data_IF_283807234628
#
_entry.id   IF_283807234628
#
_cell.length_a   1.000
_cell.length_b   1.000
_cell.length_c   1.000
_cell.angle_alpha   90.00
_cell.angle_beta   90.00
_cell.angle_gamma   90.00
#
_symmetry.space_group_name_H-M   'P 1'
#
loop_
_entity.id
_entity.type
_entity.pdbx_description
1 polymer ?
#
# COMPACT_ATOMS: atom_id res chain seq x y z
N UNK A 1 51.30 18.58 11.98
CA UNK A 1 50.33 20.19 12.92
C UNK A 1 49.09 19.04 13.38
N UNK A 2 48.70 19.83 14.12
CA UNK A 2 47.26 19.20 14.84
C UNK A 2 46.02 19.60 13.71
N UNK A 3 45.76 18.61 13.21
CA UNK A 3 44.30 19.14 12.14
C UNK A 3 43.34 19.39 13.36
N UNK A 4 42.77 20.87 13.41
CA UNK A 4 41.36 20.95 13.60
C UNK A 4 40.20 20.14 13.72
N UNK A 5 39.21 20.79 13.86
CA UNK A 5 37.56 19.87 13.83
C UNK A 5 36.73 20.76 13.58
N UNK A 6 35.56 19.79 13.00
CA UNK A 6 34.73 20.83 12.74
C UNK A 6 33.16 20.08 13.73
N UNK A 7 32.56 20.71 13.97
CA UNK A 7 31.37 20.70 14.84
C UNK A 7 30.01 21.38 14.09
N UNK A 8 29.14 20.54 13.78
CA UNK A 8 27.78 20.71 13.06
C UNK A 8 26.75 20.69 14.31
N UNK A 9 26.28 21.96 14.71
CA UNK A 9 25.51 22.55 15.64
C UNK A 9 24.10 22.76 15.09
N UNK A 10 23.22 21.82 15.95
CA UNK A 10 21.83 22.58 15.63
C UNK A 10 21.42 23.20 16.76
N UNK A 11 21.26 24.61 17.02
CA UNK A 11 20.75 25.55 17.80
C UNK A 11 19.49 25.67 18.22
N UNK A 12 18.88 24.71 18.05
CA UNK A 12 17.31 24.45 18.28
C UNK A 12 16.56 25.70 17.60
N UNK A 13 15.18 25.98 17.89
CA UNK A 13 14.52 26.70 16.95
C UNK A 13 14.35 28.39 17.22
N UNK A 14 15.19 28.82 18.73
CA UNK A 14 15.47 29.91 18.87
C UNK A 14 15.21 30.56 20.22
N UNK A 15 14.47 29.18 21.11
CA UNK A 15 15.17 29.98 22.35
C UNK A 15 16.35 29.58 22.95
N UNK A 16 16.94 30.10 23.75
CA UNK A 16 18.21 29.65 25.04
C UNK A 16 17.75 28.07 25.29
N UNK A 17 16.52 28.30 26.00
CA UNK A 17 15.90 26.88 26.50
C UNK A 17 15.76 25.59 25.72
N UNK A 18 16.33 25.59 24.60
CA UNK A 18 15.58 24.90 23.52
C UNK A 18 17.64 24.37 22.99
N UNK A 19 17.87 25.15 23.40
CA UNK A 19 19.85 24.86 23.16
C UNK A 19 19.89 23.59 23.90
N UNK A 20 20.49 22.55 23.47
CA UNK A 20 21.06 20.84 24.15
C UNK A 20 22.12 21.34 24.88
N UNK A 21 22.62 20.51 26.31
CA UNK A 21 23.86 20.91 26.87
C UNK A 21 25.29 20.57 25.75
N UNK A 22 25.21 19.54 25.15
CA UNK A 22 26.08 19.23 24.06
C UNK A 22 26.06 21.11 23.25
N UNK A 23 25.40 20.93 22.52
CA UNK A 23 25.24 22.02 21.53
C UNK A 23 25.95 23.33 22.46
N UNK A 24 25.66 23.71 23.56
CA UNK A 24 26.24 24.68 24.34
C UNK A 24 27.50 24.52 24.44
N UNK A 25 27.86 23.41 24.93
CA UNK A 25 29.62 22.88 25.47
C UNK A 25 30.21 23.50 23.78
N UNK A 26 29.61 23.01 23.11
CA UNK A 26 30.38 22.90 21.86
C UNK A 26 30.66 24.15 20.97
N UNK A 27 29.61 25.18 21.28
CA UNK A 27 29.81 26.91 20.67
C UNK A 27 30.71 27.38 21.93
N UNK A 28 30.37 27.18 23.11
CA UNK A 28 32.00 27.40 24.12
C UNK A 28 33.24 27.31 23.76
N UNK A 29 33.10 26.39 23.22
CA UNK A 29 34.44 25.20 23.15
C UNK A 29 35.07 25.25 21.90
N UNK A 30 34.73 26.28 21.11
CA UNK A 30 34.87 26.25 19.57
C UNK A 30 35.46 27.89 19.34
N UNK A 31 36.60 27.67 18.87
CA UNK A 31 37.16 28.92 18.10
C UNK A 31 36.61 30.04 17.01
N UNK A 32 36.00 29.13 16.08
CA UNK A 32 35.44 29.89 15.35
C UNK A 32 34.20 29.43 14.88
N UNK A 33 32.69 30.60 15.24
CA UNK A 33 31.94 30.10 14.64
C UNK A 33 31.15 30.69 13.66
N UNK A 34 30.33 29.63 13.02
CA UNK A 34 30.25 30.15 11.26
C UNK A 34 28.97 29.50 11.30
N UNK A 35 28.05 31.00 10.80
CA UNK A 35 26.55 30.71 10.45
C UNK A 35 25.83 31.62 9.83
N UNK A 36 24.49 31.40 9.49
CA UNK A 36 23.65 32.57 8.54
C UNK A 36 23.68 33.84 9.82
N UNK A 37 24.00 34.88 9.49
CA UNK A 37 23.88 35.92 10.45
C UNK A 37 22.44 36.50 11.32
N UNK A 38 21.77 36.05 11.33
CA UNK A 38 20.35 36.40 11.81
C UNK A 38 20.43 34.83 12.78
N UNK A 39 21.27 33.57 12.69
CA UNK A 39 21.16 33.23 14.21
C UNK A 39 22.11 33.56 15.20
N UNK A 40 22.92 34.27 14.83
CA UNK A 40 24.24 34.66 16.02
C UNK A 40 23.37 35.64 17.10
N UNK A 41 22.11 36.18 16.68
CA UNK A 41 21.49 36.91 17.28
C UNK A 41 20.77 35.84 19.05
N UNK A 42 20.69 34.81 18.64
CA UNK A 42 20.34 33.83 19.45
C UNK A 42 21.36 33.05 20.43
N UNK A 43 22.70 32.98 20.10
CA UNK A 43 23.84 32.98 20.83
C UNK A 43 24.94 33.95 20.97
N UNK A 44 24.97 35.10 20.83
CA UNK A 44 26.29 35.90 20.66
C UNK A 44 26.50 36.10 22.41
N UNK A 45 25.42 35.74 23.21
CA UNK A 45 25.34 35.84 24.46
C UNK A 45 26.14 35.06 25.25
N UNK A 46 26.30 34.04 24.33
CA UNK A 46 26.89 32.33 25.12
C UNK A 46 28.55 32.20 24.89
N UNK A 47 28.91 33.24 23.74
CA UNK A 47 30.45 32.63 23.34
C UNK A 47 31.05 33.67 24.28
N UNK A 48 31.59 32.34 24.30
CA UNK A 48 33.37 32.59 24.85
C UNK A 48 33.80 34.25 24.51
N UNK A 49 34.56 34.81 25.56
CA UNK A 49 35.40 36.38 25.13
C UNK A 49 36.91 35.12 24.41
N UNK A 50 36.90 36.17 22.91
CA UNK A 50 37.30 35.65 21.99
C UNK A 50 37.10 34.91 20.67
N UNK A 51 36.11 34.45 20.67
CA UNK A 51 35.48 33.42 19.80
C UNK A 51 35.23 34.17 18.45
N UNK A 52 36.14 34.10 17.37
CA UNK A 52 35.60 34.46 16.09
C UNK A 52 34.42 34.34 15.34
N UNK A 53 33.56 35.07 14.75
CA UNK A 53 32.34 34.79 14.39
C UNK A 53 32.50 35.18 12.23
N UNK A 54 32.11 34.11 11.95
CA UNK A 54 32.10 34.15 10.76
C UNK A 54 30.70 34.39 10.22
N UNK A 55 30.08 35.07 9.58
CA UNK A 55 28.39 35.91 8.89
C UNK A 55 28.99 35.48 7.98
N UNK A 56 27.79 34.44 7.28
CA UNK A 56 27.86 35.02 5.72
C UNK A 56 26.39 34.61 5.75
N UNK A 57 25.87 35.43 4.13
CA UNK A 57 24.31 35.81 4.11
C UNK A 57 23.58 34.47 3.67
N UNK A 58 22.62 35.22 3.14
CA UNK A 58 21.55 33.74 3.20
C UNK A 58 22.14 33.18 1.39
N UNK A 59 21.50 32.34 1.33
CA UNK A 59 22.10 31.07 -0.02
C UNK A 59 23.31 31.17 -0.27
N UNK A 60 23.93 30.92 1.00
CA UNK A 60 25.79 31.13 0.73
C UNK A 60 26.26 29.81 1.51
N UNK A 61 25.52 28.16 1.41
CA UNK A 61 25.26 27.71 2.38
C UNK A 61 26.99 26.47 2.07
N UNK A 62 27.06 26.91 0.75
CA UNK A 62 28.57 26.52 -0.02
C UNK A 62 30.00 27.23 0.78
N UNK A 63 29.55 28.26 0.58
CA UNK A 63 31.15 29.55 0.88
C UNK A 63 31.60 29.24 2.04
N UNK A 64 29.93 28.83 3.35
CA UNK A 64 29.83 28.54 4.66
C UNK A 64 30.80 27.48 4.93
N UNK A 65 30.47 26.41 4.14
CA UNK A 65 31.00 25.11 4.51
C UNK A 65 32.63 25.16 4.19
N UNK A 66 33.06 25.86 2.77
CA UNK A 66 34.57 26.04 2.11
C UNK A 66 35.58 26.67 3.21
N UNK A 67 34.62 27.53 4.48
CA UNK A 67 35.12 28.26 5.07
C UNK A 67 35.75 27.43 6.78
N UNK A 68 34.42 26.69 6.98
CA UNK A 68 34.95 26.08 7.83
C UNK A 68 35.94 24.75 8.01
N UNK A 69 36.10 24.25 6.63
CA UNK A 69 36.99 23.59 6.11
C UNK A 69 38.57 23.97 6.12
N UNK A 70 38.50 25.50 5.57
CA UNK A 70 39.97 26.57 5.78
C UNK A 70 40.07 26.56 7.37
N UNK A 71 39.54 26.87 8.03
CA UNK A 71 39.99 26.92 9.66
C UNK A 71 40.05 25.69 9.99
N UNK A 72 39.51 24.79 9.88
CA UNK A 72 39.60 23.68 10.45
C UNK A 72 41.20 22.98 10.13
N UNK A 73 41.92 23.21 8.99
CA UNK A 73 42.50 23.39 8.43
C UNK A 73 43.84 23.71 8.71
N UNK A 74 43.66 25.22 9.20
CA UNK A 74 44.84 25.63 10.19
C UNK A 74 45.02 25.17 11.44
N UNK A 75 43.91 24.09 11.84
CA UNK A 75 44.17 23.80 13.24
C UNK A 75 42.98 24.36 14.20
N UNK A 76 42.24 24.99 13.67
CA UNK A 76 41.25 25.83 14.43
C UNK A 76 39.83 24.12 14.90
N UNK A 77 39.48 24.61 16.01
CA UNK A 77 37.96 23.85 16.20
C UNK A 77 36.59 25.22 15.92
N UNK A 78 35.95 24.36 14.45
CA UNK A 78 35.22 25.49 14.16
C UNK A 78 33.77 24.69 14.37
N UNK A 79 32.63 25.76 14.67
CA UNK A 79 31.42 25.37 15.05
C UNK A 79 30.57 26.01 14.01
N UNK A 80 29.85 25.26 12.82
CA UNK A 80 28.58 25.54 12.33
C UNK A 80 27.41 25.34 12.46
N UNK A 81 26.93 26.31 12.51
CA UNK A 81 25.19 26.68 13.31
C UNK A 81 24.65 26.38 12.40
N UNK A 82 23.11 25.69 12.88
CA UNK A 82 22.22 25.95 12.10
C UNK A 82 20.92 25.75 13.04
N UNK A 83 19.70 26.74 12.68
CA UNK A 83 18.59 26.87 13.08
C UNK A 83 17.84 25.33 13.23
N UNK A 84 17.45 25.21 14.65
CA UNK A 84 16.58 24.23 14.47
C UNK A 84 17.80 22.77 14.52
N UNK A 85 17.51 21.90 13.93
CA UNK A 85 18.57 20.06 13.51
C UNK A 85 19.74 20.55 12.60
N UNK A 86 20.36 20.68 12.75
CA UNK A 86 21.34 20.43 11.52
C UNK A 86 21.42 19.44 10.81
N UNK A 87 21.29 18.57 11.01
CA UNK A 87 20.93 17.60 10.00
C UNK A 87 19.33 16.99 9.30
N UNK A 88 18.51 18.21 9.37
CA UNK A 88 16.92 18.17 9.01
C UNK A 88 16.64 19.87 8.10
N UNK A 89 17.13 19.11 6.72
CA UNK A 89 17.41 20.62 5.91
C UNK A 89 18.54 21.79 6.59
N UNK A 90 19.41 21.33 7.60
CA UNK A 90 20.67 22.32 7.84
C UNK A 90 21.62 21.92 6.96
N UNK A 91 23.03 22.13 7.80
CA UNK A 91 24.34 22.50 7.40
C UNK A 91 25.18 20.70 7.13
N UNK A 92 24.74 20.28 7.96
CA UNK A 92 25.14 18.35 8.15
C UNK A 92 24.99 17.85 7.10
N UNK A 93 24.68 17.84 5.96
CA UNK A 93 24.66 16.95 4.99
C UNK A 93 25.97 17.44 4.14
N UNK A 94 25.66 18.98 3.77
CA UNK A 94 26.76 19.42 2.79
C UNK A 94 28.26 19.24 3.08
N UNK A 95 28.17 19.53 4.53
CA UNK A 95 29.94 19.40 5.55
C UNK A 95 29.87 18.14 4.82
N UNK A 96 29.55 17.06 5.49
CA UNK A 96 29.57 15.62 4.96
C UNK A 96 29.96 15.19 3.36
N UNK A 97 28.99 16.01 2.39
CA UNK A 97 29.43 16.10 0.90
C UNK A 97 30.95 16.48 0.37
N UNK A 98 30.86 17.54 1.32
CA UNK A 98 32.14 18.45 0.75
C UNK A 98 33.51 17.49 1.65
N UNK A 99 33.64 17.30 2.67
CA UNK A 99 34.55 16.35 3.00
C UNK A 99 34.72 15.08 2.00
N UNK A 100 33.43 14.33 1.44
CA UNK A 100 34.16 13.32 0.43
C UNK A 100 34.48 13.99 -0.79
N UNK A 101 34.02 14.71 -1.13
CA UNK A 101 34.28 15.59 -3.04
C UNK A 101 36.27 16.33 -2.45
N UNK A 102 36.48 16.80 -1.42
CA UNK A 102 37.24 17.18 -1.41
C UNK A 102 38.61 16.08 -0.56
N UNK A 103 37.98 14.81 -0.64
CA UNK A 103 39.03 14.00 0.44
C UNK A 103 39.74 14.62 1.24
N UNK A 104 38.95 15.07 2.11
CA UNK A 104 39.32 15.77 3.22
C UNK A 104 39.89 14.77 5.00
N UNK A 105 40.38 14.61 5.48
CA UNK A 105 40.54 14.03 6.66
C UNK A 105 40.32 14.47 7.82
N UNK A 106 39.92 15.74 7.99
CA UNK A 106 39.30 17.05 8.73
C UNK A 106 38.29 16.09 10.00
N UNK A 107 38.30 15.94 11.05
CA UNK A 107 37.20 14.97 12.02
C UNK A 107 35.98 15.78 12.24
N UNK A 108 34.91 15.20 11.64
CA UNK A 108 33.20 16.05 12.15
C UNK A 108 32.70 15.19 12.92
N UNK A 109 32.30 16.44 13.95
CA UNK A 109 31.27 16.00 15.30
C UNK A 109 29.89 16.83 14.52
N UNK A 110 28.82 15.86 14.81
CA UNK A 110 27.37 16.71 14.47
C UNK A 110 26.50 16.33 15.30
N UNK A 111 26.26 17.78 16.10
CA UNK A 111 25.14 17.87 17.47
C UNK A 111 24.02 17.99 16.89
N UNK A 112 22.86 17.08 17.31
CA UNK A 112 21.36 17.37 17.31
C UNK A 112 20.95 18.29 18.09
N UNK A 113 19.57 19.45 17.43
CA UNK A 113 19.20 20.37 17.98
C UNK A 113 17.91 19.73 17.82
N UNK A 114 16.73 20.86 18.66
CA UNK A 114 15.35 20.69 18.46
C UNK A 114 15.12 21.21 17.35
N UNK A 115 14.54 20.03 16.28
CA UNK A 115 13.89 20.89 14.99
C UNK A 115 12.78 21.74 15.61
N UNK A 116 12.69 22.66 14.07
CA UNK A 116 11.19 23.76 14.31
C UNK A 116 9.96 22.66 14.35
N UNK A 117 9.61 21.55 13.81
CA UNK A 117 8.47 20.86 13.33
C UNK A 117 8.24 19.89 14.83
N UNK A 118 9.06 19.86 15.82
CA UNK A 118 9.09 19.31 17.32
C UNK A 118 8.98 20.62 17.91
N UNK A 119 9.47 21.54 18.01
CA UNK A 119 8.51 22.54 18.77
C UNK A 119 6.97 22.75 18.38
N UNK A 120 7.12 23.01 17.14
CA UNK A 120 5.72 23.81 16.93
C UNK A 120 4.26 22.34 16.70
N UNK A 121 5.02 21.22 16.86
CA UNK A 121 4.14 19.92 17.46
C UNK A 121 3.88 20.08 18.92
N UNK A 122 5.01 20.81 19.41
CA UNK A 122 4.62 20.45 21.25
C UNK A 122 3.68 21.61 21.30
N UNK A 123 3.58 23.17 20.68
CA UNK A 123 2.98 23.63 20.82
C UNK A 123 1.64 23.68 20.35
N UNK A 124 1.52 22.80 19.44
CA UNK A 124 -0.39 22.03 19.02
C UNK A 124 -0.55 21.33 19.76
N UNK A 125 -0.16 20.90 20.58
CA UNK A 125 -0.60 19.66 21.40
C UNK A 125 0.41 18.42 20.82
N UNK A 126 -0.39 17.21 20.39
CA UNK A 126 0.24 15.79 20.47
C UNK A 126 0.26 15.34 18.91
N UNK A 127 0.06 16.20 17.40
CA UNK A 127 -0.29 15.76 16.52
C UNK A 127 0.80 14.47 15.63
N UNK A 128 2.01 14.44 16.34
CA UNK A 128 3.00 13.69 15.72
C UNK A 128 3.26 12.42 16.70
N UNK A 129 2.32 11.87 18.01
CA UNK A 129 2.06 10.89 18.54
C UNK A 129 2.14 9.55 17.74
N UNK A 130 1.94 9.24 16.42
CA UNK A 130 1.75 8.42 15.54
C UNK A 130 2.96 8.23 14.31
N UNK A 131 2.66 7.88 13.32
CA UNK A 131 3.67 7.32 12.07
C UNK A 131 3.66 9.04 11.30
N UNK A 132 4.96 9.63 11.33
CA UNK A 132 4.45 11.13 10.43
C UNK A 132 5.75 10.81 9.54
N UNK A 133 5.73 11.81 8.91
CA UNK A 133 7.09 12.76 7.90
C UNK A 133 7.04 13.63 7.14
N UNK A 134 8.54 14.25 7.28
CA UNK A 134 8.44 15.75 7.03
C UNK A 134 9.32 16.02 5.65
N UNK A 135 8.34 16.69 4.92
CA UNK A 135 8.50 17.15 3.57
C UNK A 135 9.15 18.68 3.50
N UNK A 136 9.54 19.09 3.04
CA UNK A 136 10.42 20.24 2.66
C UNK A 136 9.90 20.77 0.93
N UNK A 137 9.42 22.07 0.93
CA UNK A 137 8.30 22.50 -0.75
C UNK A 137 9.74 23.39 -1.51
N UNK A 138 10.62 23.45 -1.19
CA UNK A 138 11.92 23.78 -1.66
C UNK A 138 12.14 23.33 -2.58
N UNK A 139 12.25 23.65 -3.94
CA UNK A 139 12.36 23.48 -5.14
C UNK A 139 13.95 23.82 -5.51
N UNK A 140 14.81 24.50 -5.01
CA UNK A 140 15.72 24.85 -5.04
C UNK A 140 16.92 23.70 -5.53
N UNK A 141 16.89 22.71 -4.92
CA UNK A 141 18.11 21.30 -4.71
C UNK A 141 17.09 19.89 -5.14
N UNK A 142 15.61 20.07 -5.33
CA UNK A 142 14.95 19.00 -5.55
C UNK A 142 13.96 19.43 -6.68
N UNK A 143 13.97 18.41 -8.26
CA UNK A 143 12.64 18.78 -8.82
C UNK A 143 11.21 18.55 -8.13
N UNK A 144 10.39 19.78 -8.67
CA UNK A 144 9.24 19.85 -8.34
C UNK A 144 8.35 18.55 -8.25
N UNK A 145 8.74 17.67 -9.17
CA UNK A 145 7.68 16.29 -9.82
C UNK A 145 8.11 15.62 -8.52
N UNK A 146 9.68 15.43 -8.37
CA UNK A 146 9.91 14.21 -7.12
C UNK A 146 9.43 14.62 -6.01
N UNK A 147 9.06 16.07 -5.62
CA UNK A 147 8.70 16.60 -4.14
C UNK A 147 6.95 16.37 -4.04
N UNK A 148 5.79 16.88 -5.33
CA UNK A 148 5.03 16.11 -5.60
C UNK A 148 4.65 15.01 -5.43
N UNK A 149 5.15 13.89 -6.19
CA UNK A 149 5.60 12.63 -5.58
C UNK A 149 5.55 11.99 -4.24
N UNK A 150 6.38 12.58 -3.27
CA UNK A 150 6.49 12.44 -2.10
C UNK A 150 5.39 12.91 -1.14
N UNK A 151 4.39 13.94 -1.59
CA UNK A 151 3.60 14.73 -0.87
C UNK A 151 2.24 13.69 -1.34
N UNK A 152 2.21 13.13 -2.96
CA UNK A 152 0.82 12.19 -2.90
C UNK A 152 0.99 11.23 -2.06
N UNK A 153 2.17 10.62 -1.81
CA UNK A 153 2.22 9.50 -1.39
C UNK A 153 2.32 9.20 0.02
N UNK A 154 2.46 10.60 1.24
CA UNK A 154 2.41 10.75 2.01
C UNK A 154 1.22 11.24 2.35
N UNK A 155 0.29 11.77 1.68
CA UNK A 155 -1.29 11.90 1.95
C UNK A 155 -1.47 10.33 1.81
N UNK A 156 -1.69 9.47 0.42
CA UNK A 156 -2.19 8.38 0.39
C UNK A 156 -1.75 7.25 1.35
N UNK A 157 -0.68 7.56 1.86
CA UNK A 157 0.06 6.22 3.33
C UNK A 157 -0.74 6.99 4.65
N UNK A 158 -1.52 8.47 4.74
CA UNK A 158 -2.19 8.27 6.16
C UNK A 158 -0.97 8.85 7.20
N UNK A 159 0.22 9.85 6.29
CA UNK A 159 1.11 10.06 7.41
C UNK A 159 0.66 11.66 8.19
N UNK A 160 0.70 11.55 9.01
CA UNK A 160 1.01 12.96 9.81
C UNK A 160 2.09 13.63 9.21
N UNK A 161 1.78 14.85 8.50
CA UNK A 161 3.00 15.56 7.73
C UNK A 161 2.89 16.58 7.66
N UNK A 162 4.84 17.06 8.67
CA UNK A 162 5.16 18.67 9.06
C UNK A 162 6.09 18.94 7.38
N UNK A 163 5.57 20.07 6.91
CA UNK A 163 6.19 20.87 5.82
C UNK A 163 6.94 21.95 6.32
N UNK A 164 8.36 21.84 5.67
CA UNK A 164 9.31 22.79 5.62
C UNK A 164 9.35 24.08 4.27
N UNK A 165 9.32 25.31 4.68
CA UNK A 165 9.92 26.00 3.59
C UNK A 165 8.21 26.18 2.35
N UNK A 166 7.20 26.57 3.26
CA UNK A 166 5.78 25.76 2.77
C UNK A 166 5.73 27.16 1.88
N UNK A 167 6.51 28.68 1.86
CA UNK A 167 6.21 29.52 1.13
C UNK A 167 7.80 30.34 0.82
N UNK A 168 7.72 31.27 -0.19
CA UNK A 168 8.83 32.26 -0.43
C UNK A 168 8.12 32.79 -1.63
N UNK A 169 9.14 34.55 -1.69
CA UNK A 169 9.30 35.15 -2.72
C UNK A 169 9.04 34.29 -4.18
N UNK A 170 9.67 33.33 -4.77
CA UNK A 170 9.63 32.44 -5.61
C UNK A 170 8.65 31.38 -5.31
N UNK A 171 8.18 31.04 -4.44
CA UNK A 171 7.43 29.87 -4.04
C UNK A 171 6.07 30.13 -3.50
N UNK A 172 5.27 30.37 -4.24
CA UNK A 172 4.08 31.24 -3.58
C UNK A 172 2.56 29.81 -4.43
N UNK A 173 3.03 28.90 -5.04
CA UNK A 173 1.84 28.24 -5.26
C UNK A 173 2.02 26.82 -4.65
N UNK A 174 3.30 26.29 -4.33
CA UNK A 174 3.16 25.06 -3.93
C UNK A 174 2.70 24.59 -3.26
N UNK A 175 2.31 25.03 -1.76
CA UNK A 175 1.38 24.87 -0.86
C UNK A 175 -0.09 25.12 -1.12
N UNK A 176 -0.39 25.64 -2.35
CA UNK A 176 -1.82 25.54 -2.76
C UNK A 176 -1.79 23.63 -3.40
N UNK A 177 -0.74 23.79 -3.85
CA UNK A 177 -0.91 22.25 -5.06
C UNK A 177 -0.46 21.27 -3.70
N UNK A 178 -0.13 21.26 -2.91
CA UNK A 178 0.40 20.75 -1.74
C UNK A 178 -1.39 20.66 -1.32
N UNK A 179 -2.28 21.41 -1.27
CA UNK A 179 -3.27 21.50 -0.62
C UNK A 179 -4.30 20.70 -1.07
N UNK A 180 -4.39 20.58 -2.30
CA UNK A 180 -5.09 19.81 -3.19
C UNK A 180 -5.00 18.85 -3.37
N UNK A 181 -3.63 18.21 -3.54
CA UNK A 181 -3.08 16.83 -3.59
C UNK A 181 -3.60 15.87 -2.00
N UNK A 182 -3.46 16.66 -1.20
CA UNK A 182 -3.68 16.30 0.38
C UNK A 182 -5.79 16.20 0.39
N UNK A 183 -6.57 16.65 -0.13
CA UNK A 183 -7.74 17.13 -0.19
C UNK A 183 -8.40 15.91 -1.25
N UNK A 184 -7.59 15.51 -1.82
CA UNK A 184 -8.02 13.89 -2.68
C UNK A 184 -7.96 13.13 -1.91
N UNK A 185 -7.21 12.51 -1.14
CA UNK A 185 -6.83 11.55 0.02
C UNK A 185 -7.20 11.92 0.90
N UNK A 186 -8.00 12.97 1.56
CA UNK A 186 -8.24 13.03 3.03
C UNK A 186 -9.38 13.73 2.90
N UNK A 187 -10.59 13.87 4.10
CA UNK A 187 -11.19 14.54 4.62
C UNK A 187 -10.65 16.69 4.89
N UNK A 188 -12.36 17.26 4.38
CA UNK A 188 -11.85 18.43 4.41
C UNK A 188 -11.56 19.12 5.84
N UNK A 189 -11.99 18.52 6.59
CA UNK A 189 -11.91 18.89 8.24
C UNK A 189 -10.72 18.62 8.81
N UNK A 190 -10.06 17.59 8.04
CA UNK A 190 -8.76 17.00 8.90
C UNK A 190 -8.12 18.10 9.48
N UNK A 191 -7.52 18.02 10.30
CA UNK A 191 -6.90 19.18 11.20
C UNK A 191 -5.41 19.48 10.53
N UNK A 192 -5.31 20.52 10.49
CA UNK A 192 -4.07 21.70 10.20
C UNK A 192 -3.73 22.55 11.29
N UNK A 193 -2.66 21.92 11.79
CA UNK A 193 -1.68 22.90 12.55
C UNK A 193 -0.73 24.29 12.26
N UNK A 194 -0.44 25.36 11.74
CA UNK A 194 0.82 26.04 11.49
C UNK A 194 1.46 26.83 12.77
N UNK A 195 2.52 27.16 13.08
CA UNK A 195 3.23 27.75 13.81
C UNK A 195 4.38 28.45 12.87
N UNK A 196 4.24 30.10 13.12
CA UNK A 196 5.05 31.13 12.60
C UNK A 196 5.95 31.15 13.58
N UNK A 197 7.13 31.39 13.49
CA UNK A 197 8.42 31.65 14.06
C UNK A 197 8.58 30.80 15.73
N UNK A 198 7.97 29.23 15.84
CA UNK A 198 8.33 28.32 17.06
C UNK A 198 9.41 28.78 17.64
N UNK A 199 9.17 28.73 18.55
CA UNK A 199 10.28 29.07 19.83
C UNK A 199 11.07 30.74 19.67
N UNK A 200 10.30 31.65 18.80
CA UNK A 200 10.82 32.97 19.23
C UNK A 200 9.95 33.84 20.04
N UNK A 201 10.40 34.83 20.27
CA UNK A 201 9.38 36.18 20.89
C UNK A 201 8.15 36.30 20.24
N UNK A 202 8.28 36.55 18.41
CA UNK A 202 7.21 36.79 17.16
C UNK A 202 6.67 35.67 17.16
N UNK A 203 6.04 34.07 18.00
CA UNK A 203 5.41 32.96 18.01
C UNK A 203 4.17 33.36 18.17
N UNK A 204 3.57 32.30 17.04
CA UNK A 204 1.99 32.73 16.86
C UNK A 204 1.90 31.38 16.04
N UNK A 205 1.13 30.56 17.05
CA UNK A 205 -0.14 29.27 16.87
C UNK A 205 -1.14 29.37 16.11
N UNK A 206 -1.54 28.68 14.87
CA UNK A 206 -2.50 28.24 14.47
C UNK A 206 -3.23 27.36 14.05
N UNK A 207 -4.64 27.26 14.62
CA UNK A 207 -5.03 25.74 14.27
C UNK A 207 -6.53 25.89 13.47
N UNK A 208 -6.47 24.88 12.46
CA UNK A 208 -7.52 25.13 11.13
C UNK A 208 -7.77 24.25 10.67
N UNK A 209 -8.37 23.38 9.43
CA UNK A 209 -9.22 22.26 9.24
C UNK A 209 -7.95 22.27 7.44
N UNK A 210 -8.17 21.04 6.87
CA UNK A 210 -7.48 21.48 5.31
C UNK A 210 -7.89 22.09 4.51
N UNK A 211 -9.52 21.92 4.58
CA UNK A 211 -10.19 23.04 3.68
C UNK A 211 -10.33 24.23 3.58
N UNK A 212 -9.94 24.71 5.05
CA UNK A 212 -9.67 26.57 5.62
C UNK A 212 -8.21 26.77 5.44
N UNK A 213 -7.02 25.58 5.58
CA UNK A 213 -6.25 26.25 5.25
C UNK A 213 -6.12 27.52 4.09
N UNK A 214 -5.35 28.51 4.49
CA UNK A 214 -5.17 29.55 3.63
C UNK A 214 -3.74 29.97 3.16
N UNK A 215 -2.94 29.48 2.35
CA UNK A 215 -1.87 29.57 1.71
C UNK A 215 -1.67 31.26 1.70
N UNK A 216 -2.16 32.16 1.84
CA UNK A 216 -1.60 33.61 1.72
C UNK A 216 -1.11 33.86 3.28
N UNK A 217 -1.82 32.89 4.46
CA UNK A 217 -1.36 34.05 5.79
C UNK A 217 0.25 32.47 6.20
N UNK A 218 0.55 32.33 5.21
CA UNK A 218 1.78 31.32 5.35
C UNK A 218 2.82 31.96 5.05
N UNK A 219 3.92 32.43 5.51
CA UNK A 219 5.36 32.80 5.25
C UNK A 219 6.47 31.93 5.36
N UNK A 220 7.98 32.71 5.14
CA UNK A 220 8.88 31.61 4.87
C UNK A 220 9.60 31.08 6.22
N UNK A 221 8.28 31.76 7.38
CA UNK A 221 9.04 31.20 9.02
C UNK A 221 8.13 30.57 9.42
N UNK A 222 7.08 29.85 8.94
CA UNK A 222 6.32 29.12 9.35
C UNK A 222 6.57 27.26 9.16
N UNK A 223 5.73 26.74 10.52
CA UNK A 223 6.05 25.29 9.61
C UNK A 223 4.04 25.27 10.19
N UNK A 224 3.92 23.91 9.12
CA UNK A 224 2.55 23.37 8.87
C UNK A 224 3.00 21.97 9.03
N UNK A 225 1.65 21.92 9.98
CA UNK A 225 1.51 19.86 9.93
C UNK A 225 0.39 19.65 9.73
N UNK A 226 0.29 18.94 9.03
CA UNK A 226 -1.07 18.27 8.50
C UNK A 226 -1.61 17.14 9.35
N UNK A 227 -2.55 16.74 9.92
CA UNK A 227 -3.24 15.68 10.64
C UNK A 227 -3.34 14.37 9.39
N UNK A 228 -3.56 13.12 10.37
CA UNK A 228 -3.77 12.10 9.58
C UNK A 228 -5.69 11.84 9.57
N UNK A 229 -5.80 10.92 9.37
CA UNK A 229 -7.12 10.49 9.26
C UNK A 229 -7.63 10.14 10.53
N UNK A 230 -6.98 10.13 11.66
CA UNK A 230 -7.22 9.88 13.00
C UNK A 230 -7.11 11.08 14.10
N UNK A 231 -6.35 12.00 12.97
CA UNK A 231 -5.94 13.28 14.33
C UNK A 231 -7.30 14.12 14.26
N UNK A 232 -7.68 14.86 15.77
CA UNK A 232 -8.98 15.28 16.25
C UNK A 232 -8.07 16.71 16.72
N UNK A 233 -9.24 17.57 16.86
CA UNK A 233 -8.97 18.71 18.04
C UNK A 233 -9.59 18.16 19.32
N UNK A 234 -8.85 18.93 20.24
CA UNK A 234 -9.65 18.56 21.48
C UNK A 234 -9.21 20.32 22.22
N UNK A 235 -9.45 21.00 22.18
CA UNK A 235 -9.76 22.69 22.15
C UNK A 235 -8.89 23.05 20.96
N UNK A 236 -7.84 23.73 21.70
CA UNK A 236 -7.14 24.43 20.25
C UNK A 236 -5.88 22.80 20.20
N UNK A 237 -5.79 21.98 20.73
CA UNK A 237 -4.44 21.00 20.30
C UNK A 237 -5.10 19.68 19.77
N UNK A 238 -3.90 19.81 18.46
CA UNK A 238 -4.00 18.55 17.37
C UNK A 238 -3.89 17.58 18.41
N UNK A 239 -4.47 16.25 18.53
CA UNK A 239 -3.98 14.82 18.73
C UNK A 239 -4.13 14.22 17.86
N UNK A 240 -3.03 13.43 17.40
CA UNK A 240 -3.16 12.26 16.92
C UNK A 240 -2.80 11.21 18.13
N UNK A 241 -3.86 10.17 17.79
CA UNK A 241 -4.07 9.12 19.07
C UNK A 241 -3.08 7.87 18.95
N UNK A 242 -2.89 7.22 19.84
CA UNK A 242 -1.57 5.88 19.31
C UNK A 242 -2.66 4.96 19.66
N UNK A 243 -3.55 4.70 20.00
CA UNK A 243 -4.55 3.51 20.06
C UNK A 243 -4.99 3.23 21.93
N UNK A 244 -4.62 4.43 22.66
CA UNK A 244 -4.72 3.58 24.23
C UNK A 244 -6.20 3.95 24.82
N UNK A 245 -6.87 4.83 23.95
CA UNK A 245 -8.53 4.85 24.72
C UNK A 245 -9.13 5.34 23.56
N UNK A 246 -8.99 5.20 22.15
CA UNK A 246 -9.90 4.72 20.78
C UNK A 246 -10.21 2.84 20.68
N UNK A 247 -10.98 3.08 20.27
CA UNK A 247 -11.77 1.62 19.43
C UNK A 247 -10.73 1.75 17.99
N UNK A 248 -9.09 1.29 18.36
CA UNK A 248 -8.26 0.81 17.29
C UNK A 248 -8.58 -0.29 18.37
N UNK A 249 -9.39 -1.35 17.88
CA UNK A 249 -10.01 -2.47 17.98
C UNK A 249 -8.02 -3.15 17.23
N UNK A 250 -7.04 -3.01 18.70
CA UNK A 250 -6.37 -4.18 18.20
C UNK A 250 -6.82 -4.97 17.08
N UNK A 251 -6.25 -5.31 16.33
CA UNK A 251 -6.39 -6.71 15.58
C UNK A 251 -6.27 -7.76 16.58
N UNK A 252 -6.67 -8.28 17.34
CA UNK A 252 -6.13 -9.39 17.66
C UNK A 252 -5.84 -9.99 16.54
N UNK A 253 -4.99 -11.17 16.52
CA UNK A 253 -4.73 -11.68 15.45
C UNK A 253 -6.07 -13.05 15.36
N UNK A 254 -6.90 -12.69 14.83
CA UNK A 254 -8.18 -12.83 15.05
C UNK A 254 -8.38 -14.84 15.02
N UNK A 255 -8.06 -15.11 16.25
CA UNK A 255 -8.29 -16.41 16.57
C UNK A 255 -9.78 -17.06 15.98
N UNK A 256 -10.84 -16.43 15.59
CA UNK A 256 -12.14 -16.46 15.28
C UNK A 256 -12.14 -17.77 14.15
N UNK A 257 -13.15 -18.33 14.50
CA UNK A 257 -13.51 -19.74 13.47
C UNK A 257 -13.74 -18.89 12.09
N UNK A 258 -13.09 -20.46 11.51
CA UNK A 258 -12.56 -20.01 9.92
C UNK A 258 -13.85 -19.53 9.54
N UNK A 259 -14.86 -19.61 9.44
CA UNK A 259 -16.36 -19.18 8.87
C UNK A 259 -16.12 -17.64 8.88
N UNK A 260 -15.85 -17.23 10.07
CA UNK A 260 -16.08 -15.35 10.28
C UNK A 260 -15.02 -14.91 9.60
N UNK A 261 -13.10 -15.66 9.29
CA UNK A 261 -12.67 -15.06 8.44
C UNK A 261 -12.88 -14.74 6.96
N UNK A 262 -13.83 -15.59 6.46
CA UNK A 262 -14.02 -15.96 5.22
C UNK A 262 -15.10 -14.85 5.01
N UNK A 263 -15.95 -14.53 6.09
CA UNK A 263 -16.76 -13.71 5.99
C UNK A 263 -16.55 -12.35 5.71
N UNK A 264 -15.30 -12.14 6.63
CA UNK A 264 -14.46 -10.94 6.77
C UNK A 264 -13.87 -10.49 5.66
N UNK A 265 -13.57 -11.40 4.24
CA UNK A 265 -12.79 -11.73 3.55
C UNK A 265 -13.53 -11.60 2.54
N UNK A 266 -14.72 -12.00 2.47
CA UNK A 266 -15.55 -11.72 1.47
C UNK A 266 -15.87 -9.96 0.89
N UNK A 267 -16.53 -9.58 2.65
CA UNK A 267 -16.85 -8.29 3.35
C UNK A 267 -15.50 -7.10 2.41
N UNK A 268 -14.39 -7.59 2.97
CA UNK A 268 -13.45 -6.90 2.01
C UNK A 268 -13.28 -6.50 0.28
N UNK A 269 -13.33 -7.96 0.06
CA UNK A 269 -13.46 -8.01 -1.57
C UNK A 269 -14.25 -7.56 -1.90
N UNK A 270 -15.65 -7.63 -1.50
CA UNK A 270 -17.08 -6.73 -2.16
C UNK A 270 -16.88 -5.22 -2.00
N UNK A 271 -16.08 -4.97 -0.74
CA UNK A 271 -15.52 -3.18 -0.45
C UNK A 271 -15.18 -3.04 -2.06
N UNK A 272 -13.74 -4.11 -2.50
CA UNK A 272 -12.82 -3.09 -2.81
C UNK A 272 -13.16 -3.68 -4.31
N UNK A 273 -13.82 -3.83 -4.76
CA UNK A 273 -14.30 -4.90 -6.08
C UNK A 273 -14.59 -3.02 -7.08
N UNK A 274 -13.68 -2.88 -8.07
CA UNK A 274 -14.22 -1.71 -8.98
C UNK A 274 -15.89 -1.61 -9.48
N UNK A 275 -16.49 -2.80 -9.67
CA UNK A 275 -17.70 -2.50 -10.38
C UNK A 275 -18.73 -3.27 -9.05
N UNK A 276 -19.59 -2.26 -8.28
CA UNK A 276 -20.22 -2.57 -7.26
C UNK A 276 -22.01 -3.31 -8.02
N UNK A 277 -22.07 -2.91 -9.06
CA UNK A 277 -23.64 -3.36 -9.87
C UNK A 277 -23.55 -4.63 -10.38
N UNK A 278 -22.73 -6.10 -10.07
CA UNK A 278 -22.60 -7.26 -10.61
C UNK A 278 -23.72 -8.18 -10.13
N UNK A 279 -24.14 -8.66 -10.56
CA UNK A 279 -25.27 -9.20 -10.29
C UNK A 279 -24.81 -10.71 -9.73
N UNK A 280 -26.15 -10.94 -8.22
CA UNK A 280 -25.48 -11.80 -7.09
C UNK A 280 -24.66 -13.75 -7.91
N UNK A 281 -25.28 -13.48 -8.73
CA UNK A 281 -24.47 -15.01 -9.40
C UNK A 281 -23.39 -14.91 -9.90
N UNK A 282 -23.14 -14.00 -10.98
CA UNK A 282 -21.50 -13.94 -11.24
C UNK A 282 -20.83 -12.94 -9.97
N UNK A 283 -21.19 -12.22 -8.83
CA UNK A 283 -20.66 -11.74 -7.42
C UNK A 283 -19.91 -13.06 -7.34
N UNK A 284 -20.97 -14.05 -6.73
CA UNK A 284 -21.12 -15.23 -5.75
C UNK A 284 -19.89 -15.86 -6.29
N UNK A 285 -19.46 -15.78 -7.44
CA UNK A 285 -18.05 -16.81 -8.21
C UNK A 285 -17.01 -15.83 -8.19
N UNK A 286 -17.31 -14.36 -8.52
CA UNK A 286 -15.93 -13.89 -8.04
C UNK A 286 -15.62 -13.49 -6.79
N UNK A 287 -16.36 -13.22 -6.20
CA UNK A 287 -15.73 -13.51 -4.27
C UNK A 287 -15.00 -14.49 -3.79
N UNK A 288 -15.75 -15.63 -4.41
CA UNK A 288 -14.86 -17.20 -4.53
C UNK A 288 -13.29 -16.80 -5.11
N UNK A 289 -13.54 -16.90 -6.32
CA UNK A 289 -12.24 -16.57 -7.12
C UNK A 289 -11.12 -15.45 -6.43
N UNK A 290 -11.48 -14.56 -6.15
CA UNK A 290 -10.67 -13.96 -5.96
C UNK A 290 -9.94 -14.14 -4.41
N UNK A 291 -10.96 -14.59 -3.22
CA UNK A 291 -10.88 -15.21 -2.42
C UNK A 291 -10.12 -16.66 -2.36
N UNK A 292 -9.79 -17.21 -3.27
CA UNK A 292 -9.05 -17.95 -3.83
C UNK A 292 -7.41 -17.65 -4.09
N UNK A 293 -7.34 -16.67 -5.21
CA UNK A 293 -6.38 -16.01 -5.88
C UNK A 293 -5.85 -14.94 -5.13
N UNK A 294 -6.31 -13.93 -4.12
CA UNK A 294 -5.95 -12.94 -3.68
C UNK A 294 -5.50 -11.92 -5.32
N UNK A 295 -6.40 -12.39 -6.66
CA UNK A 295 -5.94 -11.20 -7.55
C UNK A 295 -7.37 -10.59 -7.96
N UNK A 296 -7.43 -9.20 -7.49
CA UNK A 296 -8.53 -8.71 -8.35
C UNK A 296 -8.67 -8.69 -10.14
N UNK A 297 -7.99 -8.86 -10.69
CA UNK A 297 -8.42 -8.96 -12.18
C UNK A 297 -9.06 -9.92 -12.39
N UNK A 298 -9.17 -11.39 -11.78
CA UNK A 298 -10.77 -11.95 -12.14
C UNK A 298 -12.06 -11.10 -12.15
N UNK A 299 -12.31 -10.09 -11.80
CA UNK A 299 -13.50 -9.00 -12.20
C UNK A 299 -13.32 -8.94 -13.74
N UNK A 300 -11.93 -8.76 -14.32
CA UNK A 300 -12.11 -8.52 -15.90
C UNK A 300 -11.82 -10.20 -16.97
N UNK A 301 -11.33 -11.02 -16.16
CA UNK A 301 -11.33 -12.34 -16.47
C UNK A 301 -12.47 -13.64 -16.39
N UNK A 302 -12.89 -13.47 -15.46
CA UNK A 302 -14.21 -14.09 -14.73
C UNK A 302 -15.61 -14.33 -15.88
N UNK A 303 -15.89 -14.37 -16.85
CA UNK A 303 -17.11 -14.77 -17.30
C UNK A 303 -17.98 -15.81 -17.00
N UNK A 304 -19.42 -15.60 -16.74
CA UNK A 304 -20.44 -16.07 -16.20
C UNK A 304 -21.65 -15.94 -16.93
N UNK A 305 -22.26 -17.04 -17.90
CA UNK A 305 -23.77 -16.84 -17.92
C UNK A 305 -24.51 -16.23 -16.91
N UNK A 306 -25.11 -15.69 -17.76
CA UNK A 306 -26.82 -14.94 -16.44
C UNK A 306 -27.32 -16.24 -16.16
N UNK A 307 -27.30 -16.07 -14.91
CA UNK A 307 -27.99 -17.43 -14.02
C UNK A 307 -27.46 -18.68 -13.65
N UNK A 308 -25.80 -18.49 -14.44
CA UNK A 308 -25.44 -19.86 -14.75
C UNK A 308 -25.38 -20.24 -12.92
N UNK A 309 -24.78 -20.12 -11.89
CA UNK A 309 -24.45 -20.48 -10.69
C UNK A 309 -25.67 -20.97 -9.75
N UNK A 310 -26.27 -19.99 -9.61
CA UNK A 310 -28.15 -20.35 -9.37
C UNK A 310 -28.82 -21.28 -10.07
N UNK A 311 -28.50 -21.73 -11.48
CA UNK A 311 -29.34 -22.46 -12.03
C UNK A 311 -28.36 -24.33 -12.28
N UNK A 312 -26.88 -23.97 -11.92
CA UNK A 312 -26.37 -25.18 -11.48
C UNK A 312 -26.81 -25.45 -10.06
N UNK A 313 -26.55 -24.37 -9.60
CA UNK A 313 -27.17 -25.16 -7.83
C UNK A 313 -28.45 -26.07 -7.17
N UNK A 314 -29.49 -25.50 -8.48
CA UNK A 314 -31.23 -25.65 -8.20
C UNK A 314 -31.02 -26.85 -9.22
N UNK A 315 -29.94 -27.00 -9.97
CA UNK A 315 -29.64 -28.36 -10.65
C UNK A 315 -29.72 -29.30 -9.96
N UNK A 316 -28.21 -29.29 -9.49
CA UNK A 316 -27.74 -30.11 -8.47
C UNK A 316 -28.69 -30.29 -7.20
N UNK A 317 -29.19 -29.72 -6.52
CA UNK A 317 -30.15 -29.53 -5.09
C UNK A 317 -31.23 -30.25 -5.37
N UNK A 318 -32.27 -29.92 -6.74
CA UNK A 318 -33.11 -30.94 -6.98
C UNK A 318 -32.96 -32.79 -7.69
N UNK A 319 -31.47 -32.47 -7.43
CA UNK A 319 -30.77 -34.07 -8.02
C UNK A 319 -30.86 -34.48 -9.85
N UNK A 320 -31.17 -33.07 -10.05
CA UNK A 320 -31.24 -33.34 -11.82
C UNK A 320 -29.46 -33.76 -12.33
N UNK A 321 -28.71 -33.40 -11.58
CA UNK A 321 -26.70 -33.55 -11.80
C UNK A 321 -26.59 -34.33 -10.73
N UNK A 322 -26.52 -35.58 -10.37
CA UNK A 322 -25.44 -35.95 -9.54
C UNK A 322 -24.53 -36.34 -9.85
N UNK A 323 -23.58 -36.25 -10.88
CA UNK A 323 -22.20 -36.40 -11.18
C UNK A 323 -21.52 -35.00 -11.54
N UNK A 324 -20.86 -35.10 -10.51
CA UNK A 324 -19.43 -33.66 -11.37
C UNK A 324 -18.14 -34.44 -11.61
N UNK A 325 -17.87 -34.24 -13.00
CA UNK A 325 -16.89 -34.60 -13.33
C UNK A 325 -15.43 -33.38 -13.52
N UNK A 326 -14.15 -33.98 -12.90
CA UNK A 326 -13.17 -33.50 -13.17
C UNK A 326 -12.18 -33.79 -14.33
N UNK A 327 -11.34 -33.17 -14.80
CA UNK A 327 -9.92 -33.52 -15.86
C UNK A 327 -9.15 -34.06 -15.28
N UNK A 328 -8.37 -33.35 -13.76
CA UNK A 328 -7.55 -34.04 -13.19
C UNK A 328 -8.30 -34.07 -11.45
N UNK A 329 -7.37 -35.19 -10.74
CA UNK A 329 -7.47 -35.34 -9.61
C UNK A 329 -7.69 -34.08 -8.40
N UNK A 330 -6.51 -33.05 -8.75
CA UNK A 330 -6.42 -32.37 -8.01
C UNK A 330 -7.56 -31.00 -7.74
N UNK A 331 -8.47 -31.40 -8.98
CA UNK A 331 -9.93 -30.56 -9.12
C UNK A 331 -10.38 -31.16 -7.93
N UNK A 332 -10.91 -32.40 -8.33
CA UNK A 332 -11.67 -33.55 -7.88
C UNK A 332 -11.75 -33.42 -5.88
N UNK A 333 -10.25 -33.45 -5.55
CA UNK A 333 -9.69 -32.82 -4.19
C UNK A 333 -9.94 -31.70 -4.08
N UNK A 334 -10.02 -30.80 -3.90
CA UNK A 334 -9.98 -29.14 -3.64
C UNK A 334 -12.28 -29.00 -3.82
N UNK A 335 -12.71 -29.64 -3.92
CA UNK A 335 -14.02 -29.81 -4.24
C UNK A 335 -14.73 -30.12 -2.51
N UNK A 336 -15.65 -29.84 -1.34
CA UNK A 336 -15.94 -29.74 -0.15
C UNK A 336 -16.92 -30.96 -0.14
N UNK A 337 -16.51 -31.85 0.70
CA UNK A 337 -16.68 -33.49 0.47
C UNK A 337 -18.31 -32.88 1.77
N UNK A 338 -18.22 -32.31 2.26
CA UNK A 338 -19.52 -32.38 3.09
C UNK A 338 -20.58 -31.36 2.56
N UNK A 339 -20.38 -30.51 1.20
CA UNK A 339 -21.38 -30.20 0.41
C UNK A 339 -21.98 -31.33 -0.70
N UNK A 340 -20.99 -31.85 -0.82
CA UNK A 340 -21.31 -33.09 -2.20
C UNK A 340 -22.18 -34.58 -1.22
N UNK A 341 -21.68 -34.25 -0.36
CA UNK A 341 -22.64 -35.51 0.83
C UNK A 341 -24.27 -34.87 1.24
N UNK A 342 -24.08 -33.31 1.25
CA UNK A 342 -25.37 -32.80 1.77
C UNK A 342 -26.16 -33.03 0.66
N UNK A 343 -26.11 -32.41 -0.44
CA UNK A 343 -26.61 -32.56 -1.84
C UNK A 343 -26.48 -34.16 -2.33
N UNK A 344 -26.07 -35.10 -2.05
CA UNK A 344 -25.97 -36.36 -2.57
C UNK A 344 -25.41 -36.37 -3.77
N UNK A 345 -24.15 -35.74 -4.71
CA UNK A 345 -23.41 -35.63 -5.74
C UNK A 345 -21.97 -35.92 -5.40
N UNK A 346 -21.60 -37.07 -6.39
CA UNK A 346 -20.71 -37.94 -6.73
C UNK A 346 -19.49 -36.88 -7.50
N UNK A 347 -18.68 -36.95 -6.87
CA UNK A 347 -17.36 -36.14 -7.98
C UNK A 347 -16.25 -37.63 -7.99
N UNK A 348 -16.07 -37.63 -9.76
CA UNK A 348 -15.34 -38.42 -10.70
C UNK A 348 -14.26 -37.69 -11.49
N UNK A 349 -13.03 -38.35 -11.21
CA UNK A 349 -12.34 -38.10 -12.26
C UNK A 349 -11.27 -39.43 -12.63
N UNK A 350 -11.26 -39.91 -14.16
CA UNK A 350 -11.36 -41.01 -14.79
C UNK A 350 -9.78 -41.09 -15.25
N UNK A 351 -8.57 -39.89 -15.03
CA UNK A 351 -7.38 -40.00 -14.90
C UNK A 351 -6.37 -41.23 -14.59
N UNK A 352 -6.54 -42.03 -13.97
CA UNK A 352 -6.23 -42.93 -13.14
C UNK A 352 -7.00 -44.80 -13.41
N UNK A 353 -8.09 -44.53 -14.69
CA UNK A 353 -8.66 -45.30 -14.98
C UNK A 353 -7.88 -46.29 -16.27
N UNK A 354 -7.39 -47.56 -15.84
CA UNK A 354 -6.84 -48.08 -16.73
C UNK A 354 -6.85 -48.45 -17.88
N UNK A 355 -8.23 -48.39 -18.20
CA UNK A 355 -8.87 -48.76 -19.49
C UNK A 355 -8.50 -47.02 -20.07
N UNK A 356 -9.00 -46.08 -19.52
CA UNK A 356 -8.00 -44.55 -19.89
C UNK A 356 -7.13 -44.55 -20.52
N UNK A 357 -5.95 -45.42 -19.80
CA UNK A 357 -4.48 -45.65 -19.71
C UNK A 357 -4.11 -46.06 -21.71
N UNK A 358 -5.12 -47.14 -21.13
CA UNK A 358 -5.06 -47.99 -22.70
C UNK A 358 -5.54 -47.08 -23.66
N UNK A 359 -7.02 -46.47 -23.71
CA UNK A 359 -7.92 -46.20 -24.97
C UNK A 359 -6.81 -44.97 -24.94
N UNK A 360 -6.07 -44.01 -24.41
CA UNK A 360 -5.06 -43.32 -24.63
C UNK A 360 -3.83 -43.65 -25.34
N UNK A 361 -3.33 -44.56 -24.91
CA UNK A 361 -2.14 -45.36 -25.60
C UNK A 361 -2.75 -45.65 -27.35
N UNK A 362 -3.70 -46.39 -27.37
CA UNK A 362 -3.87 -46.96 -28.95
C UNK A 362 -4.37 -45.89 -29.32
N UNK A 363 -5.16 -44.58 -29.07
CA UNK A 363 -5.55 -43.64 -30.09
C UNK A 363 -4.44 -42.29 -29.92
N UNK A 364 -3.77 -42.63 -29.67
CA UNK A 364 -2.46 -41.50 -29.77
C UNK A 364 -3.07 -40.19 -29.35
N UNK A 365 -3.76 -40.08 -28.15
CA UNK A 365 -4.61 -38.99 -27.23
C UNK A 365 -4.14 -39.08 -26.06
N UNK A 366 -4.17 -37.90 -25.09
CA UNK A 366 -4.09 -37.61 -23.85
C UNK A 366 -4.34 -38.41 -22.79
N UNK A 367 -4.31 -38.78 -21.62
CA UNK A 367 -4.93 -39.65 -20.72
C UNK A 367 -6.60 -38.30 -20.51
N UNK A 368 -6.15 -37.19 -20.09
CA UNK A 368 -7.43 -35.84 -20.11
C UNK A 368 -8.56 -35.90 -20.81
N UNK A 369 -7.76 -36.38 -22.62
CA UNK A 369 -8.91 -36.88 -23.56
C UNK A 369 -9.82 -37.79 -23.39
N UNK A 370 -8.89 -39.30 -23.06
CA UNK A 370 -9.29 -40.32 -23.11
C UNK A 370 -10.58 -40.60 -21.55
N UNK A 371 -10.01 -39.80 -20.50
CA UNK A 371 -10.89 -39.41 -19.40
C UNK A 371 -12.39 -38.82 -19.94
N UNK A 372 -11.74 -38.02 -20.54
CA UNK A 372 -13.35 -37.16 -20.72
C UNK A 372 -14.30 -37.78 -21.98
N UNK A 373 -13.44 -38.51 -22.84
CA UNK A 373 -14.61 -39.65 -24.02
C UNK A 373 -15.20 -40.56 -22.94
N UNK A 374 -14.61 -41.57 -21.71
CA UNK A 374 -14.74 -42.38 -20.54
C UNK A 374 -15.74 -41.47 -19.86
N UNK A 375 -15.98 -40.47 -19.86
CA UNK A 375 -16.73 -39.81 -18.83
C UNK A 375 -18.32 -39.57 -19.86
N UNK A 376 -18.36 -39.15 -20.48
CA UNK A 376 -19.19 -38.79 -21.45
C UNK A 376 -20.00 -40.09 -21.55
N UNK A 377 -19.20 -41.07 -21.70
CA UNK A 377 -19.96 -42.85 -22.37
C UNK A 377 -20.92 -43.02 -20.81
N UNK A 378 -20.38 -42.79 -19.32
CA UNK A 378 -21.23 -42.99 -18.62
C UNK A 378 -21.78 -41.86 -17.94
N UNK A 379 -21.61 -40.60 -18.36
CA UNK A 379 -22.41 -39.48 -17.82
C UNK A 379 -22.43 -38.25 -18.49
N UNK A 380 -23.47 -38.65 -19.44
CA UNK A 380 -22.99 -37.20 -20.81
C UNK A 380 -23.95 -35.85 -20.17
N UNK A 381 -24.64 -35.91 -19.14
CA UNK A 381 -25.52 -34.77 -18.69
C UNK A 381 -24.80 -34.25 -17.13
N UNK A 382 -23.52 -34.52 -16.71
CA UNK A 382 -22.81 -34.26 -15.53
C UNK A 382 -21.96 -32.45 -15.79
N UNK A 383 -21.77 -32.03 -14.37
CA UNK A 383 -21.61 -30.89 -14.98
C UNK A 383 -19.65 -31.07 -14.55
N UNK A 384 -18.93 -30.73 -16.17
CA UNK A 384 -17.62 -30.62 -16.40
C UNK A 384 -17.12 -29.52 -15.73
N UNK A 385 -15.75 -29.93 -15.20
CA UNK A 385 -14.91 -29.24 -14.40
C UNK A 385 -13.56 -29.22 -15.41
N UNK A 386 -12.68 -28.20 -15.74
CA UNK A 386 -11.73 -28.48 -16.11
C UNK A 386 -10.85 -26.98 -15.18
N UNK A 387 -9.50 -27.88 -14.72
CA UNK A 387 -8.57 -27.23 -13.63
C UNK A 387 -7.25 -27.17 -14.93
N UNK A 388 -6.90 -27.73 -15.27
CA UNK A 388 -5.50 -27.94 -15.80
C UNK A 388 -5.31 -28.66 -17.54
N UNK A 389 -6.27 -29.16 -17.86
CA UNK A 389 -5.87 -30.20 -19.49
C UNK A 389 -7.38 -29.43 -20.11
N UNK A 390 -6.52 -28.21 -20.92
CA UNK A 390 -7.01 -27.56 -22.43
C UNK A 390 -7.16 -28.55 -23.73
N UNK A 391 -6.45 -29.61 -23.33
CA UNK A 391 -7.35 -31.02 -24.45
C UNK A 391 -8.07 -31.26 -23.87
N UNK A 392 -8.40 -32.05 -22.67
CA UNK A 392 -9.79 -32.62 -22.12
C UNK A 392 -10.92 -31.18 -22.65
N UNK A 393 -10.82 -30.25 -22.18
CA UNK A 393 -12.07 -29.54 -22.22
C UNK A 393 -11.97 -29.03 -24.05
N UNK A 394 -11.05 -29.05 -24.60
CA UNK A 394 -11.09 -29.38 -25.96
C UNK A 394 -11.97 -30.90 -26.32
N UNK A 395 -11.64 -31.91 -26.39
CA UNK A 395 -12.69 -32.67 -26.29
C UNK A 395 -13.89 -33.09 -25.74
N UNK A 396 -13.98 -32.11 -24.97
CA UNK A 396 -15.71 -32.17 -24.59
C UNK A 396 -16.46 -31.53 -25.26
N UNK A 397 -15.83 -30.04 -26.28
CA UNK A 397 -16.67 -29.07 -27.27
C UNK A 397 -16.73 -29.68 -28.52
N UNK A 398 -15.94 -31.11 -28.88
CA UNK A 398 -16.35 -32.18 -29.95
C UNK A 398 -17.21 -32.88 -29.74
N UNK A 399 -17.02 -33.74 -28.22
CA UNK A 399 -18.50 -34.55 -28.12
C UNK A 399 -19.57 -34.09 -27.73
N UNK A 400 -19.70 -32.71 -27.86
CA UNK A 400 -21.09 -31.32 -27.69
C UNK A 400 -21.69 -31.39 -29.20
N UNK A 401 -20.62 -31.04 -30.07
CA UNK A 401 -20.58 -30.36 -31.48
C UNK A 401 -21.39 -31.80 -31.92
N UNK A 402 -21.06 -33.47 -31.80
CA UNK A 402 -21.22 -34.43 -32.02
C UNK A 402 -22.09 -35.18 -31.55
N UNK A 403 -22.90 -34.40 -30.77
CA UNK A 403 -24.33 -34.41 -30.30
C UNK A 403 -24.31 -36.50 -28.73
N UNK A 404 -23.02 -36.46 -28.34
CA UNK A 404 -22.37 -37.25 -27.38
C UNK A 404 -23.01 -36.75 -26.37
N UNK A 405 -22.45 -35.50 -26.14
CA UNK A 405 -22.66 -34.83 -24.70
C UNK A 405 -23.70 -33.54 -24.13
N UNK A 406 -24.42 -33.88 -23.07
CA UNK A 406 -25.38 -32.96 -23.03
C UNK A 406 -25.06 -32.09 -21.91
N UNK A 407 -24.19 -31.63 -21.29
CA UNK A 407 -24.03 -31.19 -20.47
C UNK A 407 -24.59 -30.47 -19.52
N UNK A 408 -24.89 -30.71 -17.87
CA UNK A 408 -25.34 -29.62 -17.29
C UNK A 408 -25.32 -28.48 -17.11
N UNK A 409 -23.64 -28.38 -16.61
CA UNK A 409 -22.71 -27.36 -17.40
C UNK A 409 -21.52 -27.14 -17.42
N UNK A 410 -20.50 -26.03 -17.38
CA UNK A 410 -19.49 -26.46 -18.00
C UNK A 410 -18.42 -25.22 -17.23
N UNK A 411 -17.52 -26.00 -16.21
CA UNK A 411 -16.75 -24.83 -15.63
C UNK A 411 -15.00 -24.91 -16.47
N UNK A 412 -14.41 -23.73 -16.60
CA UNK A 412 -13.44 -23.76 -18.29
C UNK A 412 -12.47 -22.88 -17.47
N UNK A 413 -11.86 -23.53 -16.50
CA UNK A 413 -10.33 -23.16 -15.46
C UNK A 413 -9.07 -23.45 -16.29
N UNK A 414 -8.61 -23.83 -17.16
CA UNK A 414 -7.31 -24.74 -17.32
C UNK A 414 -6.32 -23.49 -17.14
N UNK A 415 -5.47 -23.85 -16.81
CA UNK A 415 -3.69 -22.94 -16.77
C UNK A 415 -3.21 -23.20 -17.86
N UNK A 416 -2.13 -22.14 -17.87
CA UNK A 416 -1.08 -22.90 -19.04
C UNK A 416 -0.66 -21.96 -20.63
N UNK A 417 -0.16 -22.17 -20.84
CA UNK A 417 0.44 -20.93 -22.67
C UNK A 417 0.40 -21.93 -23.67
N UNK A 418 0.34 -23.61 -23.48
CA UNK A 418 -0.29 -23.86 -25.27
C UNK A 418 -1.79 -24.38 -24.92
N UNK A 419 -2.40 -23.07 -26.35
CA UNK A 419 -4.37 -24.15 -26.18
C UNK A 419 -5.07 -23.57 -25.46
N UNK A 420 -4.50 -23.09 -24.08
CA UNK A 420 -5.48 -23.00 -23.03
C UNK A 420 -6.47 -22.00 -23.41
N UNK A 421 -6.44 -20.67 -24.37
CA UNK A 421 -7.62 -19.12 -24.49
C UNK A 421 -7.92 -20.24 -25.71
N UNK A 422 -7.77 -21.18 -26.78
CA UNK A 422 -8.39 -21.54 -27.32
C UNK A 422 -9.21 -22.47 -27.40
N UNK A 423 -9.13 -23.44 -26.29
CA UNK A 423 -10.23 -24.26 -25.53
C UNK A 423 -11.09 -23.84 -24.90
N UNK A 424 -10.85 -22.55 -24.10
CA UNK A 424 -11.59 -21.76 -23.27
C UNK A 424 -13.19 -21.08 -24.35
N UNK A 425 -12.22 -20.20 -25.79
CA UNK A 425 -12.94 -19.97 -26.40
C UNK A 425 -13.83 -20.73 -27.01
N UNK A 426 -13.47 -22.01 -27.36
CA UNK A 426 -14.54 -22.96 -27.73
C UNK A 426 -15.65 -23.28 -27.07
N UNK A 427 -15.81 -23.15 -25.67
CA UNK A 427 -16.85 -23.69 -24.77
C UNK A 427 -17.91 -22.12 -25.02
N UNK A 428 -17.35 -20.71 -25.23
CA UNK A 428 -18.61 -19.88 -25.37
C UNK A 428 -20.00 -19.84 -26.66
N UNK A 429 -19.39 -20.54 -28.05
CA UNK A 429 -20.53 -20.97 -28.34
C UNK A 429 -21.51 -22.09 -27.94
N UNK A 430 -21.39 -22.58 -26.66
CA UNK A 430 -22.27 -23.24 -26.14
C UNK A 430 -24.15 -22.74 -25.09
N UNK A 431 -24.62 -21.98 -26.69
CA UNK A 431 -25.73 -21.87 -25.82
C UNK A 431 -26.66 -22.49 -25.19
N UNK A 432 -27.28 -21.80 -23.76
CA UNK A 432 -27.77 -23.06 -22.86
C UNK A 432 -27.56 -24.24 -22.33
N UNK A 433 -26.15 -23.84 -22.67
CA UNK A 433 -25.52 -24.87 -21.21
C UNK A 433 -24.51 -23.95 -20.57
N UNK A 434 -24.97 -23.63 -19.18
CA UNK A 434 -24.81 -22.66 -18.25
C UNK A 434 -23.25 -23.00 -18.05
N UNK A 435 -22.73 -21.61 -17.98
CA UNK A 435 -20.74 -22.08 -17.82
C UNK A 435 -20.79 -20.78 -16.95
N UNK A 436 -18.96 -21.09 -16.64
CA UNK A 436 -18.27 -20.38 -15.70
C UNK A 436 -17.02 -20.31 -16.56
N UNK A 437 -16.37 -19.67 -16.75
CA UNK A 437 -15.06 -19.68 -17.94
C UNK A 437 -13.89 -18.15 -17.25
N UNK A 438 -12.99 -18.67 -16.92
CA UNK A 438 -11.93 -18.38 -16.62
C UNK A 438 -10.83 -18.05 -17.78
N UNK A 439 -11.21 -17.04 -18.41
CA UNK A 439 -10.59 -16.43 -19.74
C UNK A 439 -9.09 -16.27 -19.54
N UNK A 440 -8.70 -15.80 -20.80
CA UNK A 440 -7.14 -16.26 -20.80
C UNK A 440 -6.34 -17.33 -20.39
N UNK A 441 -5.35 -17.27 -19.69
CA UNK A 441 -4.01 -18.18 -19.65
C UNK A 441 -4.08 -18.29 -18.06
N UNK A 442 -5.02 -17.60 -17.61
CA UNK A 442 -4.82 -17.51 -15.62
C UNK A 442 -5.89 -19.01 -15.58
N UNK A 443 -5.84 -19.47 -14.21
CA UNK A 443 -6.92 -20.72 -13.97
C UNK A 443 -5.88 -21.41 -13.10
N UNK A 444 -6.60 -22.72 -12.79
CA UNK A 444 -5.97 -24.11 -12.38
C UNK A 444 -6.69 -24.98 -11.50
N UNK A 445 -6.89 -26.35 -11.24
CA UNK A 445 -7.66 -26.79 -10.53
C UNK A 445 -7.97 -26.61 -8.98
N UNK A 446 -7.20 -25.57 -8.27
CA UNK A 446 -7.74 -24.86 -6.93
C UNK A 446 -9.01 -24.28 -7.28
N UNK A 447 -8.36 -23.54 -8.36
CA UNK A 447 -9.15 -22.11 -9.00
C UNK A 447 -11.03 -22.60 -9.64
N UNK A 448 -10.57 -24.10 -10.24
CA UNK A 448 -12.03 -24.66 -10.54
C UNK A 448 -12.34 -25.18 -9.56
N UNK A 449 -12.26 -26.09 -8.78
CA UNK A 449 -12.72 -26.69 -7.29
C UNK A 449 -13.21 -25.51 -6.54
N UNK A 450 -13.19 -24.17 -6.58
CA UNK A 450 -13.50 -23.14 -5.77
C UNK A 450 -14.54 -22.41 -6.54
N UNK A 451 -14.57 -22.50 -7.92
CA UNK A 451 -16.22 -22.62 -8.65
C UNK A 451 -16.78 -23.29 -8.79
N UNK A 452 -16.48 -24.56 -8.22
CA UNK A 452 -17.73 -25.82 -8.00
C UNK A 452 -18.38 -25.44 -6.70
N UNK A 453 -17.47 -24.86 -5.57
CA UNK A 453 -17.67 -24.67 -3.66
C UNK A 453 -17.95 -23.61 -4.09
N UNK A 454 -18.32 -22.81 -4.88
CA UNK A 454 -19.27 -21.25 -5.06
C UNK A 454 -20.72 -22.01 -5.19
N UNK A 455 -20.84 -22.72 -6.28
CA UNK A 455 -22.17 -23.31 -6.88
C UNK A 455 -23.05 -24.07 -5.86
N UNK A 456 -22.03 -24.92 -4.83
CA UNK A 456 -22.75 -26.11 -3.89
C UNK A 456 -23.18 -25.03 -2.54
N UNK A 457 -22.76 -23.76 -2.27
CA UNK A 457 -23.29 -23.27 -1.42
C UNK A 457 -23.86 -21.84 -1.77
N UNK A 458 -24.51 -21.93 -2.89
CA UNK A 458 -25.03 -20.69 -3.61
C UNK A 458 -26.17 -19.78 -2.51
N UNK A 459 -26.79 -20.85 -2.12
CA UNK A 459 -28.07 -20.61 -0.97
C UNK A 459 -27.32 -19.54 0.04
N UNK A 460 -26.52 -19.83 0.45
CA UNK A 460 -25.92 -18.58 1.25
C UNK A 460 -24.98 -17.20 0.93
N UNK A 461 -25.39 -17.35 -0.29
CA UNK A 461 -24.97 -16.22 -1.17
C UNK A 461 -25.40 -14.80 -0.59
N UNK A 462 -27.09 -14.24 -0.47
CA UNK A 462 -27.41 -13.22 -0.13
C UNK A 462 -27.04 -12.89 1.50
N UNK A 463 -26.37 -13.66 2.40
CA UNK A 463 -26.07 -13.85 3.63
C UNK A 463 -24.28 -13.53 3.70
N UNK A 464 -23.98 -13.30 2.32
CA UNK A 464 -22.29 -13.71 2.09
C UNK A 464 -21.68 -14.59 3.29
N UNK A 465 -21.97 -15.87 3.17
CA UNK A 465 -21.84 -16.55 4.47
C UNK A 465 -21.55 -18.08 3.23
N UNK A 466 -20.08 -17.90 3.11
CA UNK A 466 -19.49 -18.89 2.41
C UNK A 466 -19.54 -20.21 2.94
N UNK A 467 -20.20 -21.37 2.91
CA UNK A 467 -20.35 -22.34 3.85
C UNK A 467 -19.34 -23.11 4.04
N UNK A 468 -19.05 -23.08 5.55
CA UNK A 468 -17.73 -24.40 5.56
C UNK A 468 -18.38 -25.19 6.24
N UNK A 469 -18.26 -26.21 6.05
CA UNK A 469 -18.87 -27.76 6.16
C UNK A 469 -17.72 -27.64 7.77
N UNK A 470 -18.36 -27.56 9.00
CA UNK A 470 -17.52 -27.79 10.09
C UNK A 470 -18.00 -29.23 10.38
#
# INVERSE_FOLDING_TARGET
MNKGKIIVAGIGPGSEADITPAVLAAIQSSDVIIGYKYYFRFITHLLREGTECIDTGMKREQARAEQAFAYANEGKTVCVISSGDAGIYGMTPLIYEMKKESGSEIEIESYPGISAFQKAASLLGAPIGHDFCVISLSDLMTPWELIEKRIHAAAMADFVTAIYNPKSEGRYWQLYRLKELFLQERKPETPVGYVRQAGREEQEVFVTTLADLDPEQIDMFTVVLIGNSQTYLSGNHMITPRGYYGEIKQKKMDTGIGQDIMIRSFRTIEKDLKNQEIPLDKKWALLHAIHTTADFDMENILYADPDAVSTLYNKISGGEVPTIITDVTMAASGIRKGALQRLGVEVKCYLQDERVAEMASSKGITRTQAGIRRAVEEHPTALFVFGNAPTALMELCDLIRKGKATPAGIIAAPVGFVHVQESKHMVKPFIGIPKLIVEGRKGGSNLAATLVNAILCFNDAEQLKPGRDV
#
